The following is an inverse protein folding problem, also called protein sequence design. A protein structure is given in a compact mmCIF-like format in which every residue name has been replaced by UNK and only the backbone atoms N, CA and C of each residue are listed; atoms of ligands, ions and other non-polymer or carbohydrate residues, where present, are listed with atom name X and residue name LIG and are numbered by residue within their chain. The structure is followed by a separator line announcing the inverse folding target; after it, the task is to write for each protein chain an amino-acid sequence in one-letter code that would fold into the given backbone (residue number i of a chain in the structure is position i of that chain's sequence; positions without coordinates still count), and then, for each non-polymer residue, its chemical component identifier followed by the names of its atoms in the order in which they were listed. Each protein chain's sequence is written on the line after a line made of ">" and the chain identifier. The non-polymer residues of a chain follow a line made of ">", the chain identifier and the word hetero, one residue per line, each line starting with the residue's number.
data_IF_376111385799
#
_entry.id   IF_376111385799
#
_cell.length_a   1.000
_cell.length_b   1.000
_cell.length_c   1.000
_cell.angle_alpha   90.00
_cell.angle_beta   90.00
_cell.angle_gamma   90.00
#
_symmetry.space_group_name_H-M   'P 1'
#
loop_
_entity.id
_entity.type
_entity.pdbx_description
1 polymer ?
#
# COMPACT_ATOMS: atom_id res chain seq x y z
N UNK A 1 20.38 8.31 5.88
CA UNK A 1 20.25 9.92 5.38
C UNK A 1 18.48 10.24 4.99
N UNK A 2 18.57 11.75 5.97
CA UNK A 2 16.91 12.15 6.40
C UNK A 2 17.53 13.40 5.09
N UNK A 3 16.38 13.02 4.20
CA UNK A 3 15.91 14.06 3.24
C UNK A 3 14.73 15.22 4.10
N UNK A 4 14.83 16.48 3.65
CA UNK A 4 13.77 17.22 3.95
C UNK A 4 12.67 17.73 2.91
N UNK A 5 11.35 16.95 3.02
CA UNK A 5 9.97 16.76 1.93
C UNK A 5 9.16 18.09 2.81
N UNK A 6 8.23 18.65 2.05
CA UNK A 6 7.24 19.17 2.67
C UNK A 6 7.20 19.76 3.82
N UNK A 7 8.06 20.18 4.69
CA UNK A 7 8.25 20.55 6.21
C UNK A 7 9.00 19.20 7.28
N UNK A 8 8.92 18.05 6.36
CA UNK A 8 8.75 17.12 6.98
C UNK A 8 10.34 16.30 7.22
N UNK A 9 10.79 15.49 8.10
CA UNK A 9 12.03 14.68 8.24
C UNK A 9 11.99 13.15 7.72
N UNK A 10 11.92 12.83 6.53
CA UNK A 10 12.34 11.61 5.92
C UNK A 10 12.94 10.97 6.53
N UNK A 11 12.52 9.95 7.26
CA UNK A 11 13.32 9.08 7.84
C UNK A 11 13.44 7.58 7.09
N UNK A 12 13.37 7.21 6.03
CA UNK A 12 14.05 5.81 5.07
C UNK A 12 13.37 6.12 3.57
N UNK A 13 14.29 5.50 2.92
CA UNK A 13 14.11 5.77 1.68
C UNK A 13 13.94 4.30 1.25
N UNK A 14 13.05 3.52 1.81
CA UNK A 14 12.84 2.28 1.15
C UNK A 14 10.75 2.11 0.80
N UNK A 15 11.18 1.83 -0.61
CA UNK A 15 9.74 1.55 -0.82
C UNK A 15 9.65 -0.15 -0.97
N UNK A 16 8.33 -0.69 -1.12
CA UNK A 16 7.78 -2.06 -1.06
C UNK A 16 8.13 -2.18 -2.96
N UNK A 17 8.59 -3.19 -3.35
CA UNK A 17 8.55 -3.86 -4.61
C UNK A 17 7.47 -5.16 -4.40
N UNK A 18 7.68 -5.32 -6.30
CA UNK A 18 7.02 -6.59 -6.60
C UNK A 18 7.29 -7.18 -7.90
N UNK A 19 7.72 -8.58 -7.79
CA UNK A 19 8.48 -9.06 -8.78
C UNK A 19 8.09 -10.49 -9.47
N UNK A 20 7.20 -10.10 -10.59
CA UNK A 20 6.82 -11.63 -11.24
C UNK A 20 7.88 -12.40 -12.29
N UNK A 21 7.73 -13.49 -11.67
CA UNK A 21 9.19 -13.85 -12.77
C UNK A 21 8.58 -15.34 -13.53
N UNK A 22 8.86 -15.48 -14.56
CA UNK A 22 7.82 -16.88 -15.72
C UNK A 22 8.40 -18.14 -14.81
N UNK A 23 7.65 -18.93 -14.87
CA UNK A 23 7.84 -20.06 -14.14
C UNK A 23 8.57 -21.22 -14.57
N UNK A 24 9.57 -20.18 -15.30
CA UNK A 24 11.10 -21.41 -15.83
C UNK A 24 11.88 -20.73 -14.60
N UNK A 25 11.82 -19.35 -14.15
CA UNK A 25 12.96 -18.82 -13.51
C UNK A 25 13.54 -18.42 -14.27
N UNK A 26 13.34 -18.22 -15.94
CA UNK A 26 14.64 -17.44 -16.64
C UNK A 26 14.14 -15.96 -17.30
N UNK A 27 13.04 -15.58 -17.18
CA UNK A 27 12.70 -14.20 -17.62
C UNK A 27 12.11 -13.13 -16.19
N UNK A 28 12.11 -12.07 -16.33
CA UNK A 28 11.02 -11.22 -15.60
C UNK A 28 9.87 -10.45 -16.66
N UNK A 29 8.88 -10.87 -15.85
CA UNK A 29 7.47 -10.98 -16.40
C UNK A 29 7.14 -9.41 -16.22
N UNK A 30 7.54 -8.66 -14.59
CA UNK A 30 7.61 -7.22 -14.02
C UNK A 30 7.89 -7.32 -12.77
N UNK A 31 8.38 -6.01 -13.09
CA UNK A 31 8.59 -5.84 -11.73
C UNK A 31 8.76 -4.06 -11.08
N UNK A 32 7.96 -3.67 -10.30
CA UNK A 32 7.98 -2.25 -10.28
C UNK A 32 8.38 -1.69 -8.35
N UNK A 33 8.51 -1.09 -8.19
CA UNK A 33 8.45 -0.30 -6.55
C UNK A 33 6.94 -0.35 -5.98
N UNK A 34 6.38 0.23 -5.33
CA UNK A 34 5.06 0.64 -4.60
C UNK A 34 5.67 1.33 -3.19
N UNK A 35 5.58 2.88 -3.70
CA UNK A 35 6.16 3.79 -2.11
C UNK A 35 6.28 5.49 -3.03
N UNK A 36 6.30 6.14 -2.14
CA UNK A 36 6.80 7.72 -2.15
C UNK A 36 7.72 8.06 -1.93
N UNK A 37 7.84 9.14 -1.44
CA UNK A 37 9.13 9.75 -0.60
C UNK A 37 9.55 9.13 0.66
N UNK A 38 8.85 8.34 1.10
CA UNK A 38 8.94 7.82 2.73
C UNK A 38 9.30 6.31 2.67
N UNK A 39 9.14 5.71 3.82
CA UNK A 39 9.14 4.22 4.16
C UNK A 39 7.93 3.30 3.58
N UNK A 40 7.75 2.78 3.02
CA UNK A 40 6.80 1.72 2.18
C UNK A 40 6.60 0.32 2.48
N UNK A 41 6.15 -0.63 3.08
CA UNK A 41 6.96 -1.76 3.16
C UNK A 41 5.44 -2.81 2.36
N UNK A 42 5.80 -3.73 1.79
CA UNK A 42 4.88 -4.89 0.99
C UNK A 42 4.93 -5.56 2.07
N UNK A 43 3.66 -6.12 2.77
CA UNK A 43 3.49 -7.50 4.23
C UNK A 43 3.15 -8.82 3.75
N UNK A 44 2.21 -8.51 2.34
CA UNK A 44 1.71 -9.81 2.12
C UNK A 44 0.87 -9.77 0.76
N UNK A 45 0.90 -10.85 -0.23
CA UNK A 45 0.91 -10.77 -1.55
C UNK A 45 -0.50 -11.76 -1.52
N UNK A 46 -1.49 -12.00 -2.46
CA UNK A 46 -2.10 -12.94 -3.19
C UNK A 46 -2.07 -12.48 -4.48
N UNK A 47 -2.54 -13.93 -4.96
CA UNK A 47 -2.74 -13.53 -6.38
C UNK A 47 -3.85 -14.75 -7.39
N UNK A 48 -4.74 -14.26 -7.69
CA UNK A 48 -6.28 -14.85 -8.24
C UNK A 48 -6.13 -15.52 -9.38
N UNK A 49 -6.80 -16.29 -9.94
CA UNK A 49 -6.83 -17.53 -11.07
C UNK A 49 -6.41 -16.72 -12.15
N UNK A 50 -6.66 -15.81 -12.21
CA UNK A 50 -6.47 -14.70 -13.48
C UNK A 50 -4.78 -14.44 -13.62
N UNK A 51 -4.12 -14.45 -12.52
CA UNK A 51 -2.52 -14.01 -12.32
C UNK A 51 -2.77 -12.48 -12.44
N UNK A 52 -3.60 -11.89 -11.76
CA UNK A 52 -3.21 -10.68 -10.87
C UNK A 52 -3.09 -10.56 -9.52
N UNK A 53 -2.07 -9.53 -8.75
CA UNK A 53 -0.97 -9.56 -7.54
C UNK A 53 -2.09 -8.43 -6.58
N UNK A 54 -2.78 -8.92 -5.56
CA UNK A 54 -2.87 -8.07 -4.39
C UNK A 54 -1.89 -8.16 -3.68
N UNK A 55 -1.52 -6.87 -3.58
CA UNK A 55 -0.20 -6.60 -2.21
C UNK A 55 -0.76 -5.52 -1.47
N UNK A 56 -0.50 -6.17 0.14
CA UNK A 56 -0.79 -4.99 0.81
C UNK A 56 0.37 -4.72 1.68
N UNK A 57 0.17 -3.66 2.57
CA UNK A 57 1.23 -3.29 3.84
C UNK A 57 1.08 -2.04 4.28
N UNK A 58 1.49 -1.24 4.61
CA UNK A 58 2.14 -0.08 5.04
C UNK A 58 2.54 0.80 4.34
N UNK A 59 2.25 1.98 4.21
CA UNK A 59 3.06 3.30 3.39
C UNK A 59 2.72 4.47 4.48
N UNK A 60 4.25 5.27 4.51
CA UNK A 60 3.78 6.43 5.34
C UNK A 60 4.50 7.44 4.70
N UNK A 61 4.14 7.53 3.42
CA UNK A 61 4.61 8.63 2.44
C UNK A 61 3.28 8.97 1.77
N UNK A 62 3.00 9.74 1.82
CA UNK A 62 1.77 11.20 1.58
C UNK A 62 1.36 10.91 0.00
N UNK A 63 2.35 10.66 -0.70
CA UNK A 63 2.34 10.32 -2.43
C UNK A 63 2.37 9.51 -2.52
N UNK A 64 1.85 8.06 -1.51
CA UNK A 64 1.85 6.68 -2.06
C UNK A 64 0.90 6.76 -3.60
N UNK A 65 1.32 6.27 -4.12
CA UNK A 65 0.60 5.90 -5.72
C UNK A 65 -1.05 5.44 -5.03
N UNK A 66 -1.82 6.31 -5.88
CA UNK A 66 -3.32 5.76 -5.99
C UNK A 66 -3.89 5.83 -7.16
N UNK A 67 -4.53 4.72 -7.53
CA UNK A 67 -5.08 4.90 -8.96
C UNK A 67 -6.66 4.23 -8.62
N UNK A 68 -7.59 4.80 -8.84
CA UNK A 68 -9.05 4.13 -9.11
C UNK A 68 -9.46 4.23 -7.97
N UNK A 69 -9.19 4.88 -6.60
CA UNK A 69 -9.25 4.88 -5.24
C UNK A 69 -10.95 4.85 -4.99
N UNK A 70 -11.38 3.67 -4.55
CA UNK A 70 -12.78 4.14 -3.59
C UNK A 70 -12.70 5.36 -3.28
N UNK A 71 -13.53 6.36 -3.85
CA UNK A 71 -14.14 7.49 -2.91
C UNK A 71 -14.54 7.21 -1.75
N UNK A 72 -13.94 7.58 -0.72
CA UNK A 72 -14.51 7.91 0.41
C UNK A 72 -13.91 9.60 1.16
N UNK A 73 -14.19 10.22 2.21
CA UNK A 73 -14.22 11.74 2.65
C UNK A 73 -12.63 12.18 2.82
N UNK A 74 -12.44 13.32 2.39
CA UNK A 74 -11.14 14.04 2.52
C UNK A 74 -11.12 14.01 4.29
N UNK A 75 -9.78 13.91 4.41
CA UNK A 75 -9.37 14.66 5.66
C UNK A 75 -9.39 15.95 5.53
N UNK A 76 -9.54 16.69 7.01
CA UNK A 76 -9.33 17.81 7.02
C UNK A 76 -8.00 17.70 7.97
N UNK A 77 -6.98 18.55 7.19
CA UNK A 77 -5.49 18.79 7.26
C UNK A 77 -5.82 19.13 9.04
N UNK A 78 -6.17 17.64 9.58
CA UNK A 78 -5.35 18.11 11.50
C UNK A 78 -3.72 17.88 11.13
N UNK A 79 -3.54 18.88 11.85
CA UNK A 79 -1.87 19.48 12.75
C UNK A 79 -1.48 18.31 12.49
N UNK A 80 -0.44 17.71 11.74
CA UNK A 80 0.37 16.41 11.88
C UNK A 80 1.28 16.92 12.96
N UNK A 81 1.55 15.12 13.98
CA UNK A 81 2.42 15.32 15.08
C UNK A 81 3.62 15.68 14.44
N UNK A 82 4.47 15.74 15.39
CA UNK A 82 5.92 16.22 14.85
C UNK A 82 7.00 15.06 14.47
N UNK A 83 6.13 14.28 14.45
CA UNK A 83 6.69 12.74 13.70
C UNK A 83 5.90 12.13 12.93
N UNK A 84 5.68 13.48 12.08
CA UNK A 84 5.10 12.96 10.35
C UNK A 84 3.60 12.87 10.60
N UNK A 85 3.01 12.56 9.26
CA UNK A 85 1.71 11.72 9.38
C UNK A 85 1.90 10.09 9.70
N UNK A 86 0.97 9.56 10.21
CA UNK A 86 0.28 8.09 10.53
C UNK A 86 0.92 7.61 9.50
N UNK A 87 1.21 6.19 9.66
CA UNK A 87 1.10 5.42 8.72
C UNK A 87 0.03 4.76 8.04
N UNK A 88 -0.60 4.54 7.08
CA UNK A 88 -1.72 3.96 6.59
C UNK A 88 -1.64 2.72 5.92
N UNK A 89 -2.77 1.55 5.98
CA UNK A 89 -2.71 0.70 5.34
C UNK A 89 -2.62 1.11 3.87
N UNK A 90 -1.83 -0.10 2.96
CA UNK A 90 -2.16 0.11 1.62
C UNK A 90 -2.76 -1.30 0.94
N UNK A 91 -3.73 -1.41 -0.28
CA UNK A 91 -3.68 -2.14 -1.11
C UNK A 91 -3.93 -1.69 -2.48
N UNK A 92 -2.75 -2.34 -3.35
CA UNK A 92 -2.61 -2.26 -4.72
C UNK A 92 -2.74 -3.33 -5.57
N UNK A 93 -2.90 -3.49 -6.41
CA UNK A 93 -3.52 -4.65 -7.32
C UNK A 93 -3.05 -4.54 -8.71
N UNK A 94 -2.12 -5.57 -9.08
CA UNK A 94 -0.99 -5.52 -10.19
C UNK A 94 -1.98 -6.51 -11.46
N UNK A 95 -1.84 -5.81 -12.28
CA UNK A 95 -2.45 -6.87 -13.62
C UNK A 95 -1.15 -8.05 -13.85
N UNK A 96 -1.78 -9.00 -14.24
CA UNK A 96 -0.89 -10.16 -14.93
C UNK A 96 0.61 -9.73 -15.73
N UNK A 97 0.02 -9.05 -16.15
CA UNK A 97 1.43 -9.21 -17.21
C UNK A 97 1.79 -7.64 -17.69
N UNK A 98 1.49 -6.61 -17.32
CA UNK A 98 1.33 -5.44 -18.18
C UNK A 98 2.25 -4.15 -16.96
N UNK A 99 2.86 -4.80 -16.13
CA UNK A 99 3.58 -3.79 -14.63
C UNK A 99 2.44 -2.88 -14.67
N UNK A 100 1.15 -2.98 -14.59
CA UNK A 100 -0.09 -1.97 -14.85
C UNK A 100 -0.50 -1.91 -13.29
N UNK A 101 -0.47 -0.58 -12.71
CA UNK A 101 -1.14 -1.10 -11.49
C UNK A 101 -2.51 -0.57 -11.60
N UNK A 102 -4.01 -1.74 -11.74
CA UNK A 102 -5.05 -1.97 -11.81
C UNK A 102 -5.78 -0.73 -10.94
N UNK A 103 -5.62 -1.06 -9.22
CA UNK A 103 -6.19 0.01 -8.01
C UNK A 103 -5.37 -0.46 -7.43
N UNK A 104 -5.38 0.91 -6.69
CA UNK A 104 -4.31 1.61 -5.66
C UNK A 104 -5.19 2.29 -5.00
N UNK A 105 -5.04 2.03 -3.53
CA UNK A 105 -5.54 2.71 -2.42
C UNK A 105 -4.94 2.99 -0.45
N UNK A 106 -5.28 3.43 -0.02
CA UNK A 106 -4.46 3.57 1.51
C UNK A 106 -5.79 3.34 2.56
N UNK A 107 -5.81 2.76 3.10
CA UNK A 107 -7.01 2.83 4.00
C UNK A 107 -6.29 2.84 5.65
N UNK A 108 -7.11 3.96 6.62
CA UNK A 108 -6.49 3.97 7.87
C UNK A 108 -7.41 5.17 8.81
N UNK A 109 -7.13 5.42 9.62
CA UNK A 109 -7.86 5.78 10.94
C UNK A 109 -6.92 7.16 11.68
N UNK A 110 -6.91 7.61 12.30
CA UNK A 110 -6.38 8.56 13.05
C UNK A 110 -5.01 8.60 13.65
N UNK A 111 -4.28 7.17 13.34
CA UNK A 111 -3.04 6.48 13.77
C UNK A 111 -2.71 5.82 12.76
N UNK A 112 -1.32 4.96 12.81
CA UNK A 112 -1.12 4.22 12.13
C UNK A 112 -1.81 2.45 12.08
N UNK A 113 -2.25 2.20 11.22
CA UNK A 113 -2.49 1.27 10.40
C UNK A 113 -1.39 0.14 9.55
N UNK A 114 -1.79 -0.93 9.31
CA UNK A 114 -1.23 -1.90 8.62
C UNK A 114 -1.59 -3.17 8.39
N UNK A 115 -2.20 -3.23 7.31
CA UNK A 115 -2.38 -4.64 7.03
C UNK A 115 -0.93 -5.89 6.69
N UNK A 116 -1.41 -6.79 7.16
CA UNK A 116 -0.38 -7.98 7.55
C UNK A 116 -0.29 -9.20 6.90
N UNK A 117 -1.50 -9.46 6.50
CA UNK A 117 -2.38 -10.70 5.22
C UNK A 117 -3.32 -10.25 4.29
N UNK A 118 -3.47 -10.98 3.34
CA UNK A 118 -4.46 -11.08 2.77
C UNK A 118 -4.73 -12.50 1.78
N UNK A 119 -6.43 -12.77 1.65
CA UNK A 119 -6.39 -13.96 1.02
C UNK A 119 -7.60 -13.31 0.40
N UNK A 120 -7.51 -13.75 -0.84
CA UNK A 120 -8.38 -14.14 -1.91
C UNK A 120 -9.73 -15.41 -2.14
N UNK A 121 -10.85 -14.46 -1.95
CA UNK A 121 -11.78 -16.28 -2.14
C UNK A 121 -12.38 -16.82 -4.15
N UNK A 122 -12.81 -17.54 -4.14
CA UNK A 122 -13.26 -17.85 -5.22
C UNK A 122 -13.95 -17.05 -6.13
N UNK A 123 -14.36 -15.84 -6.12
CA UNK A 123 -15.20 -15.17 -6.84
C UNK A 123 -13.72 -13.52 -6.66
N UNK A 124 -12.96 -13.64 -6.54
CA UNK A 124 -11.80 -13.00 -6.34
C UNK A 124 -12.20 -11.66 -4.95
N UNK A 125 -12.98 -11.96 -3.90
CA UNK A 125 -13.51 -10.78 -2.97
C UNK A 125 -12.47 -11.09 -2.19
N UNK A 126 -11.84 -9.67 -1.69
CA UNK A 126 -10.61 -9.58 -0.67
C UNK A 126 -10.66 -9.58 0.27
N UNK A 127 -9.98 -10.12 1.27
CA UNK A 127 -10.01 -10.37 2.73
C UNK A 127 -8.49 -10.46 3.49
N UNK A 128 -8.24 -8.62 4.26
CA UNK A 128 -7.23 -8.19 4.41
C UNK A 128 -7.38 -7.75 5.91
N UNK A 129 -6.26 -8.58 6.93
CA UNK A 129 -6.31 -7.62 8.31
C UNK A 129 -5.20 -7.33 8.11
N UNK A 130 -5.28 -6.85 9.63
CA UNK A 130 -3.64 -6.19 10.08
C UNK A 130 -3.95 -5.38 12.06
N UNK A 131 -3.45 -4.16 11.75
CA UNK A 131 -3.54 -3.58 13.26
C UNK A 131 -4.06 -2.18 13.14
N UNK A 132 -4.41 -1.81 13.74
CA UNK A 132 -4.99 0.09 13.83
C UNK A 132 -4.57 0.22 15.50
N UNK A 133 -3.56 1.47 15.33
CA UNK A 133 -3.41 2.39 16.83
C UNK A 133 -4.26 3.68 16.46
N UNK A 134 -5.72 3.86 16.08
CA UNK A 134 -6.58 4.50 15.94
C UNK A 134 -7.67 4.19 16.98
N UNK A 135 -8.39 5.28 17.55
CA UNK A 135 -9.01 5.24 18.19
C UNK A 135 -10.81 4.59 17.69
N UNK A 136 -11.13 3.03 17.50
CA UNK A 136 -12.33 2.17 17.31
C UNK A 136 -13.15 2.39 15.69
N UNK A 137 -12.37 3.87 15.16
CA UNK A 137 -13.24 3.94 13.60
C UNK A 137 -12.20 3.98 12.62
N UNK A 138 -12.20 2.37 12.43
CA UNK A 138 -11.62 1.82 10.78
C UNK A 138 -12.79 2.55 9.82
N UNK A 139 -12.65 3.71 9.66
CA UNK A 139 -13.26 4.53 8.75
C UNK A 139 -12.65 3.66 7.12
N UNK A 140 -13.74 3.69 6.19
CA UNK A 140 -13.07 3.24 4.62
C UNK A 140 -13.11 4.80 4.01
N UNK A 141 -11.72 4.96 3.74
CA UNK A 141 -11.17 5.69 3.32
C UNK A 141 -10.84 5.40 1.70
#
# INVERSE_FOLDING_TARGET
>A
HSTFHDGYYVYSDQDAFVTKIDSTGSSLVYSTFLGGYSYDEGRAIAVDATGAATVVGQTYSLDFPTLHPLKCAEQEEDEYPPFGPPADAFITILAPAENNVSYSTRFGGSSRETANAVALDHRGDIYLTGATHSDKRFRRQ
#
